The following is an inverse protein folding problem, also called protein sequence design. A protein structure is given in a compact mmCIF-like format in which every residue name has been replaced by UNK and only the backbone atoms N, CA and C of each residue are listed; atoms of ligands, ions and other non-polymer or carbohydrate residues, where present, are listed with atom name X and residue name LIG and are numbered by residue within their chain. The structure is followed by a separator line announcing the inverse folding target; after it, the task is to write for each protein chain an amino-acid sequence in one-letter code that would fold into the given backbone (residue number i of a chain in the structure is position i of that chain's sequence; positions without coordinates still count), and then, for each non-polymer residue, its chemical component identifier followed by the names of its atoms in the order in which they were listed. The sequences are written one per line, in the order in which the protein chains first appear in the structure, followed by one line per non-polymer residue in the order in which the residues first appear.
data_IF_058538817116
#
_entry.id   IF_058538817116
#
_cell.length_a   1.000
_cell.length_b   1.000
_cell.length_c   1.000
_cell.angle_alpha   90.00
_cell.angle_beta   90.00
_cell.angle_gamma   90.00
#
_symmetry.space_group_name_H-M   'P 1'
#
loop_
_entity.id
_entity.type
_entity.pdbx_description
1 polymer ?
#
# COMPACT_ATOMS: atom_id res chain seq x y z
N UNK A 1 -26.32 4.04 7.46
CA UNK A 1 -26.20 3.30 5.83
C UNK A 1 -26.18 1.84 5.94
N UNK A 2 -25.90 0.63 6.65
CA UNK A 2 -24.91 -0.54 6.10
C UNK A 2 -25.89 -1.14 7.12
N UNK A 3 -26.80 -1.20 8.35
CA UNK A 3 -27.38 -1.74 9.31
C UNK A 3 -27.89 -3.43 8.54
N UNK A 4 -28.67 -3.28 7.68
CA UNK A 4 -29.29 -4.56 6.97
C UNK A 4 -28.52 -5.52 6.96
N UNK A 5 -27.50 -5.05 5.86
CA UNK A 5 -26.40 -5.82 5.44
C UNK A 5 -25.23 -6.11 6.38
N UNK A 6 -25.09 -5.52 7.40
CA UNK A 6 -24.39 -6.28 8.43
C UNK A 6 -24.53 -7.09 9.06
N UNK A 7 -26.49 -6.42 9.45
CA UNK A 7 -27.16 -7.62 10.55
C UNK A 7 -27.13 -9.16 9.67
N UNK A 8 -27.26 -9.41 8.35
CA UNK A 8 -27.38 -9.88 7.40
C UNK A 8 -25.88 -11.23 7.34
N UNK A 9 -24.97 -10.26 7.54
CA UNK A 9 -23.55 -11.07 7.60
C UNK A 9 -23.26 -11.34 8.66
N UNK A 10 -24.02 -10.86 9.61
CA UNK A 10 -23.32 -10.74 11.62
C UNK A 10 -24.05 -12.62 11.52
N UNK A 11 -25.13 -12.84 11.10
CA UNK A 11 -26.01 -14.12 11.17
C UNK A 11 -25.22 -15.27 10.88
N UNK A 12 -23.97 -14.89 9.74
CA UNK A 12 -22.94 -15.99 9.25
C UNK A 12 -21.82 -15.88 9.27
N UNK A 13 -21.51 -15.01 10.47
CA UNK A 13 -20.19 -14.45 10.56
C UNK A 13 -19.62 -15.28 11.88
N UNK A 14 -18.93 -16.03 11.47
CA UNK A 14 -18.15 -16.93 12.85
C UNK A 14 -17.06 -16.44 13.33
N UNK A 15 -16.75 -15.37 12.36
CA UNK A 15 -15.15 -14.43 13.01
C UNK A 15 -16.02 -12.83 13.79
N UNK A 16 -14.99 -12.88 14.65
CA UNK A 16 -15.00 -11.35 15.36
C UNK A 16 -15.88 -10.55 14.23
N UNK A 17 -17.18 -9.35 14.23
CA UNK A 17 -17.39 -8.64 13.78
C UNK A 17 -16.61 -7.64 13.54
N UNK A 18 -15.91 -7.17 13.54
CA UNK A 18 -14.76 -6.34 12.90
C UNK A 18 -14.30 -6.70 11.13
N UNK A 19 -14.22 -7.70 11.28
CA UNK A 19 -14.07 -8.75 9.96
C UNK A 19 -15.02 -8.41 8.78
N UNK A 20 -15.97 -8.91 9.43
CA UNK A 20 -17.43 -7.99 8.63
C UNK A 20 -17.12 -6.90 7.79
N UNK A 21 -17.17 -5.70 8.86
CA UNK A 21 -17.10 -4.65 8.73
C UNK A 21 -16.14 -4.27 7.77
N UNK A 22 -14.72 -5.35 7.98
CA UNK A 22 -13.73 -4.51 6.71
C UNK A 22 -14.37 -4.84 5.83
N UNK A 23 -14.78 -6.67 5.35
CA UNK A 23 -14.89 -6.87 4.17
C UNK A 23 -16.10 -5.68 3.01
N UNK A 24 -17.33 -5.74 3.73
CA UNK A 24 -17.74 -4.38 3.37
C UNK A 24 -17.02 -3.01 2.83
N UNK A 25 -16.05 -3.07 3.84
CA UNK A 25 -15.48 -1.46 3.20
C UNK A 25 -15.26 -1.71 2.03
N UNK A 26 -13.77 -2.36 2.06
CA UNK A 26 -12.98 -3.33 1.00
C UNK A 26 -14.32 -3.45 -0.30
N UNK A 27 -15.08 -4.29 -0.05
CA UNK A 27 -16.18 -4.71 -1.36
C UNK A 27 -16.87 -3.23 -1.82
N UNK A 28 -17.01 -2.19 -1.07
CA UNK A 28 -17.49 -1.23 -1.74
C UNK A 28 -16.28 0.16 -1.80
N UNK A 29 -15.11 0.02 -1.89
CA UNK A 29 -14.32 0.51 -1.76
C UNK A 29 -13.65 0.07 -3.79
N UNK A 30 -13.95 -1.13 -3.87
CA UNK A 30 -13.69 -2.08 -5.41
C UNK A 30 -14.61 -1.45 -6.16
N UNK A 31 -15.94 -1.61 -5.69
CA UNK A 31 -17.45 -1.63 -6.31
C UNK A 31 -17.45 0.43 -6.82
N UNK A 32 -17.03 0.95 -6.44
CA UNK A 32 -16.76 2.55 -6.12
C UNK A 32 -15.56 2.51 -7.58
N UNK A 33 -14.43 2.33 -7.35
CA UNK A 33 -13.46 2.31 -7.86
C UNK A 33 -13.83 1.94 -9.25
N UNK A 34 -14.44 0.45 -9.62
CA UNK A 34 -15.36 -0.17 -10.87
C UNK A 34 -16.14 1.16 -11.52
N UNK A 35 -16.93 1.28 -10.83
CA UNK A 35 -18.06 2.10 -10.82
C UNK A 35 -17.18 3.64 -11.82
N UNK A 36 -15.91 4.14 -11.28
CA UNK A 36 -15.77 5.14 -11.68
C UNK A 36 -14.64 5.12 -13.00
N UNK A 37 -14.33 3.83 -13.39
CA UNK A 37 -14.03 3.15 -14.16
C UNK A 37 -14.98 2.86 -15.56
N UNK A 38 -15.99 2.38 -15.05
CA UNK A 38 -16.75 2.15 -16.12
C UNK A 38 -17.94 3.31 -16.79
N UNK A 39 -17.98 3.99 -16.09
CA UNK A 39 -17.84 5.62 -16.43
C UNK A 39 -17.16 6.14 -17.61
N UNK A 40 -16.35 6.33 -17.77
CA UNK A 40 -15.05 6.48 -18.26
C UNK A 40 -14.74 5.53 -19.83
N UNK A 41 -15.50 4.54 -19.49
CA UNK A 41 -15.49 3.68 -20.73
C UNK A 41 -14.23 2.40 -20.70
N UNK A 42 -13.68 2.80 -19.78
CA UNK A 42 -12.56 1.93 -19.53
C UNK A 42 -12.22 0.09 -19.14
N UNK A 43 -13.90 0.10 -18.04
CA UNK A 43 -13.87 -1.26 -17.65
C UNK A 43 -15.73 -1.37 -17.47
N UNK A 44 -15.83 -2.65 -19.09
CA UNK A 44 -16.97 -3.36 -19.10
C UNK A 44 -17.42 -4.43 -17.89
N UNK A 45 -15.93 -5.33 -17.29
CA UNK A 45 -16.41 -6.12 -16.64
C UNK A 45 -16.34 -5.88 -14.92
N UNK A 46 -17.46 -6.67 -14.65
CA UNK A 46 -17.50 -6.70 -13.19
C UNK A 46 -16.51 -7.22 -12.27
N UNK A 47 -16.25 -6.54 -11.13
CA UNK A 47 -14.50 -6.82 -10.46
C UNK A 47 -15.28 -8.04 -9.77
N UNK A 48 -13.95 -9.00 -9.81
CA UNK A 48 -14.24 -10.33 -9.33
C UNK A 48 -12.92 -10.06 -7.89
N UNK A 49 -13.13 -10.69 -7.50
CA UNK A 49 -12.11 -11.15 -6.18
C UNK A 49 -11.03 -11.96 -6.64
N UNK A 50 -9.51 -11.38 -6.88
CA UNK A 50 -8.18 -12.52 -7.48
C UNK A 50 -7.24 -13.07 -6.37
N UNK A 51 -7.58 -12.41 -5.62
CA UNK A 51 -6.64 -12.86 -3.63
C UNK A 51 -7.57 -12.07 -2.48
N UNK A 52 -7.63 -13.29 -2.13
CA UNK A 52 -8.19 -13.29 -0.84
C UNK A 52 -7.16 -12.94 0.57
N UNK A 53 -7.38 -11.62 0.64
CA UNK A 53 -6.87 -10.85 1.90
C UNK A 53 -7.53 -10.49 2.79
N UNK A 54 -6.58 -10.35 4.35
CA UNK A 54 -7.77 -9.97 5.68
C UNK A 54 -6.63 -8.70 5.93
N UNK A 55 -6.85 -7.77 6.25
CA UNK A 55 -6.26 -6.31 6.95
C UNK A 55 -6.47 -6.56 8.59
N UNK A 56 -6.13 -6.71 9.36
CA UNK A 56 -6.18 -6.58 10.75
C UNK A 56 -6.61 -5.33 10.99
N UNK A 57 -7.86 -5.08 11.96
CA UNK A 57 -7.37 -3.59 12.70
C UNK A 57 -6.28 -3.56 14.10
N UNK A 58 -6.05 -2.65 14.40
CA UNK A 58 -5.44 -2.11 15.49
C UNK A 58 -6.26 -2.84 16.83
N UNK A 59 -7.62 -2.69 16.72
CA UNK A 59 -8.59 -3.19 17.75
C UNK A 59 -8.54 -4.84 17.71
N UNK A 60 -8.09 -5.55 16.12
CA UNK A 60 -8.03 -7.01 17.10
C UNK A 60 -6.88 -7.51 16.89
N UNK A 61 -5.74 -6.86 17.47
CA UNK A 61 -4.90 -7.63 17.65
C UNK A 61 -3.96 -6.69 19.05
N UNK A 62 -2.92 -7.33 19.44
CA UNK A 62 -2.30 -7.25 20.43
C UNK A 62 -0.54 -7.46 20.39
N UNK A 63 0.21 -6.26 20.64
CA UNK A 63 1.69 -6.48 20.24
C UNK A 63 2.01 -6.73 22.02
N UNK A 64 3.30 -7.84 21.86
CA UNK A 64 4.11 -8.41 22.87
C UNK A 64 5.55 -8.48 22.33
N UNK A 65 6.39 -8.01 22.42
CA UNK A 65 7.48 -7.81 22.25
C UNK A 65 7.56 -7.83 20.71
N UNK A 66 8.03 -8.92 20.31
CA UNK A 66 8.44 -9.50 18.94
C UNK A 66 7.22 -10.17 18.27
N UNK A 67 6.42 -10.41 18.85
CA UNK A 67 5.34 -11.03 18.65
C UNK A 67 3.80 -10.27 18.44
N UNK A 68 2.92 -10.46 17.83
CA UNK A 68 1.53 -10.01 17.74
C UNK A 68 0.64 -11.19 17.78
N UNK A 69 -0.25 -11.26 18.57
CA UNK A 69 -1.55 -11.75 18.91
C UNK A 69 -2.44 -11.46 18.31
N UNK A 70 -3.22 -11.83 17.20
CA UNK A 70 -4.48 -11.23 16.36
C UNK A 70 -5.51 -12.46 16.42
N UNK A 71 -6.81 -11.45 17.42
CA UNK A 71 -8.29 -12.04 17.14
C UNK A 71 -8.50 -12.92 15.66
N UNK A 72 -9.32 -13.82 16.33
CA UNK A 72 -10.36 -14.82 14.78
C UNK A 72 -11.50 -14.89 15.34
N UNK A 73 -12.01 -15.41 16.27
CA UNK A 73 -13.22 -15.01 16.82
C UNK A 73 -12.84 -14.99 18.66
N UNK A 74 -13.89 -14.32 19.00
CA UNK A 74 -13.66 -14.18 20.64
C UNK A 74 -13.41 -15.83 21.56
N UNK A 75 -12.31 -15.09 21.98
CA UNK A 75 -11.29 -15.95 22.75
C UNK A 75 -10.32 -16.72 21.56
N UNK A 76 -10.34 -16.98 20.65
CA UNK A 76 -9.47 -17.89 19.92
C UNK A 76 -8.62 -16.84 18.83
N UNK A 77 -7.54 -16.75 19.11
CA UNK A 77 -5.91 -16.26 18.55
C UNK A 77 -4.96 -16.84 17.58
N UNK A 78 -4.40 -16.31 16.63
CA UNK A 78 -3.37 -16.76 16.02
C UNK A 78 -2.42 -16.08 16.79
N UNK A 79 -1.14 -16.28 16.30
CA UNK A 79 0.14 -15.67 17.10
C UNK A 79 1.29 -15.76 16.24
N UNK A 80 1.52 -14.81 15.93
CA UNK A 80 2.93 -14.10 14.68
C UNK A 80 3.97 -13.89 15.50
N UNK A 81 5.23 -14.74 15.76
CA UNK A 81 6.34 -13.87 15.90
C UNK A 81 7.21 -13.41 15.30
N UNK A 82 8.05 -12.79 14.97
CA UNK A 82 9.40 -11.98 14.28
C UNK A 82 10.31 -11.92 14.91
N UNK A 83 10.64 -12.95 15.97
CA UNK A 83 11.68 -12.44 16.95
C UNK A 83 12.90 -13.30 16.14
N UNK A 84 12.78 -14.62 15.43
CA UNK A 84 13.77 -15.47 14.69
C UNK A 84 14.00 -14.78 12.93
N UNK A 85 13.38 -13.94 12.97
CA UNK A 85 12.72 -13.31 11.51
C UNK A 85 14.42 -12.54 11.08
N UNK A 86 14.85 -12.92 9.92
CA UNK A 86 15.88 -11.57 9.03
C UNK A 86 15.69 -10.22 9.77
N UNK A 87 14.45 -9.79 9.62
CA UNK A 87 14.05 -8.32 9.78
C UNK A 87 14.39 -7.91 11.46
N UNK A 88 13.88 -8.93 12.27
CA UNK A 88 14.20 -8.69 13.49
C UNK A 88 14.74 -7.60 14.34
N UNK A 89 15.89 -7.23 13.81
CA UNK A 89 16.77 -6.20 14.32
C UNK A 89 16.48 -5.19 13.68
N UNK A 90 15.84 -4.91 12.36
CA UNK A 90 15.47 -3.40 11.82
C UNK A 90 14.26 -3.22 12.09
N UNK A 91 13.46 -3.39 12.66
CA UNK A 91 11.49 -3.14 13.33
C UNK A 91 11.98 -3.04 14.65
N UNK A 92 13.35 -3.49 15.35
CA UNK A 92 13.09 -2.85 17.17
C UNK A 92 13.09 -1.61 17.06
N UNK A 93 11.90 -1.12 17.66
CA UNK A 93 11.62 -0.18 18.39
C UNK A 93 10.46 0.49 17.62
N UNK A 94 10.08 0.04 16.51
CA UNK A 94 8.89 0.40 15.37
C UNK A 94 7.58 0.34 15.71
N UNK A 95 6.96 1.15 15.31
CA UNK A 95 4.97 0.61 15.40
C UNK A 95 4.79 -0.29 14.36
N UNK A 96 4.16 -1.72 15.02
CA UNK A 96 3.42 -2.73 14.20
C UNK A 96 1.84 -1.72 13.58
N UNK A 97 1.90 -1.53 12.24
CA UNK A 97 0.86 -1.10 11.58
C UNK A 97 -0.29 -2.21 11.54
N UNK A 98 -0.82 -2.16 11.02
CA UNK A 98 -2.55 -3.36 10.44
C UNK A 98 -1.64 -4.48 9.41
N UNK A 99 -1.63 -5.80 10.33
CA UNK A 99 -0.89 -7.02 9.65
C UNK A 99 -2.07 -7.05 8.47
N UNK A 100 -1.66 -7.67 7.49
CA UNK A 100 -2.08 -8.38 6.33
C UNK A 100 -1.59 -9.74 6.15
N UNK A 101 -3.00 -10.28 6.16
CA UNK A 101 -3.05 -12.25 6.28
C UNK A 101 -3.64 -12.13 5.25
N UNK A 102 -2.56 -13.02 4.14
CA UNK A 102 -3.31 -13.93 2.57
C UNK A 102 -3.13 -15.45 3.02
N UNK A 103 -3.56 -16.28 2.42
CA UNK A 103 -3.36 -17.39 2.05
C UNK A 103 -2.34 -18.31 2.31
N UNK A 104 -1.20 -17.87 1.97
CA UNK A 104 0.24 -18.49 1.84
C UNK A 104 1.38 -17.42 3.19
N UNK A 105 0.69 -16.32 3.08
CA UNK A 105 1.85 -15.16 3.86
C UNK A 105 0.72 -14.34 5.17
N UNK A 106 2.20 -13.53 5.59
CA UNK A 106 1.43 -12.52 6.93
C UNK A 106 2.50 -11.57 6.56
N UNK A 107 1.92 -10.04 6.04
CA UNK A 107 2.55 -8.88 5.86
C UNK A 107 2.64 -8.55 7.55
N UNK A 108 3.22 -7.82 7.68
CA UNK A 108 3.62 -6.97 9.18
C UNK A 108 4.53 -6.15 8.85
N UNK A 109 3.69 -4.58 8.48
CA UNK A 109 3.87 -3.41 8.34
C UNK A 109 4.49 -2.67 9.16
N UNK A 110 5.62 -2.05 9.14
CA UNK A 110 6.46 -1.38 10.56
C UNK A 110 6.58 0.14 9.92
N UNK A 111 6.27 0.85 10.90
CA UNK A 111 5.99 2.47 10.84
C UNK A 111 6.94 3.31 12.15
N UNK A 112 7.66 4.31 12.10
CA UNK A 112 8.10 4.98 12.79
C UNK A 112 6.86 6.02 13.26
N UNK A 113 7.22 5.85 14.41
CA UNK A 113 5.96 7.31 15.28
C UNK A 113 6.66 8.20 14.75
N UNK A 114 5.92 9.39 13.90
CA UNK A 114 7.00 10.40 13.70
C UNK A 114 6.17 11.62 14.81
N UNK A 115 7.20 11.97 15.38
CA UNK A 115 6.60 12.97 17.03
C UNK A 115 5.26 14.22 16.55
N UNK A 116 4.86 14.46 17.52
CA UNK A 116 3.83 15.21 16.90
C UNK A 116 4.61 16.27 16.80
N UNK A 117 5.18 17.23 15.47
CA UNK A 117 5.49 18.37 15.71
C UNK A 117 4.54 19.79 15.57
N UNK A 118 4.69 20.59 16.19
CA UNK A 118 4.06 21.73 15.73
C UNK A 118 4.66 22.63 14.37
N UNK A 119 4.12 23.35 13.29
CA UNK A 119 4.52 24.01 12.52
C UNK A 119 5.59 25.18 13.31
N UNK A 120 6.50 25.16 13.18
CA UNK A 120 7.24 26.36 13.59
C UNK A 120 7.14 27.71 12.07
N UNK A 121 7.62 26.90 11.35
CA UNK A 121 7.17 28.31 9.77
C UNK A 121 6.38 27.57 9.36
N UNK A 122 6.24 28.21 8.05
CA UNK A 122 5.49 27.59 6.51
C UNK A 122 6.33 28.26 5.38
N UNK A 123 6.10 26.77 4.16
CA UNK A 123 7.24 26.85 3.49
C UNK A 123 6.17 26.96 2.14
N UNK A 124 6.27 27.61 0.79
CA UNK A 124 5.56 28.13 0.07
C UNK A 124 6.43 27.13 -0.56
N UNK A 125 6.02 25.98 -1.48
CA UNK A 125 6.66 25.16 -2.43
C UNK A 125 5.89 24.77 -3.47
N UNK A 126 6.64 25.46 -5.03
CA UNK A 126 5.75 25.93 -6.22
C UNK A 126 6.59 25.04 -7.37
N UNK A 127 6.24 23.41 -7.76
CA UNK A 127 6.60 22.24 -8.54
C UNK A 127 6.57 22.53 -10.25
N UNK A 128 7.30 23.38 -10.96
CA UNK A 128 7.29 23.14 -12.51
C UNK A 128 8.08 22.21 -12.71
N UNK A 129 8.14 21.77 -14.23
CA UNK A 129 8.50 20.47 -15.17
C UNK A 129 9.88 20.46 -14.57
N UNK A 130 10.78 21.89 -14.65
CA UNK A 130 12.20 22.01 -14.06
C UNK A 130 12.54 22.93 -13.48
N UNK A 131 11.54 23.41 -12.42
CA UNK A 131 12.21 24.00 -11.33
C UNK A 131 11.35 23.41 -10.11
N UNK A 132 11.55 23.33 -8.78
CA UNK A 132 10.81 23.34 -7.45
C UNK A 132 11.77 24.60 -6.79
N UNK A 133 10.66 25.31 -6.62
CA UNK A 133 10.85 27.13 -6.45
C UNK A 133 10.14 26.97 -4.76
N UNK A 134 10.78 27.39 -3.58
CA UNK A 134 10.58 27.36 -2.30
C UNK A 134 10.98 29.32 -1.86
N UNK A 135 9.62 28.88 -1.25
CA UNK A 135 9.77 31.09 -0.47
C UNK A 135 9.27 30.58 0.87
N UNK A 136 9.89 31.43 2.20
CA UNK A 136 9.83 31.23 3.04
C UNK A 136 9.09 32.41 3.91
N UNK A 137 9.04 33.63 2.73
CA UNK A 137 8.32 34.66 3.15
C UNK A 137 9.31 35.98 3.39
N UNK A 138 10.61 35.98 2.86
CA UNK A 138 11.73 36.69 3.20
C UNK A 138 12.44 36.38 1.46
N UNK A 139 12.53 35.04 1.23
CA UNK A 139 13.55 34.93 0.73
C UNK A 139 13.16 33.29 -0.50
N UNK A 140 13.27 33.87 -2.03
CA UNK A 140 12.95 32.69 -2.69
C UNK A 140 14.28 31.62 -2.92
N UNK A 141 14.01 30.46 -3.14
CA UNK A 141 15.40 29.55 -3.60
C UNK A 141 14.50 28.43 -4.86
N UNK A 142 15.30 28.85 -5.47
CA UNK A 142 15.05 28.03 -6.85
C UNK A 142 16.13 27.15 -7.26
N UNK A 143 15.67 25.39 -7.43
CA UNK A 143 16.41 24.27 -7.73
C UNK A 143 15.71 23.76 -9.15
N UNK A 144 17.31 23.45 -10.00
CA UNK A 144 17.09 23.19 -11.09
C UNK A 144 16.31 21.63 -10.69
N UNK A 145 15.62 21.44 -11.72
CA UNK A 145 14.47 19.57 -11.86
C UNK A 145 15.25 19.03 -12.63
N UNK A 146 15.91 19.55 -13.97
CA UNK A 146 16.15 19.44 -15.33
C UNK A 146 17.07 17.77 -15.38
N UNK A 147 17.81 17.22 -14.38
CA UNK A 147 18.25 15.95 -13.90
C UNK A 147 17.10 15.09 -13.92
N UNK A 148 16.42 15.31 -13.07
CA UNK A 148 14.99 14.53 -11.99
C UNK A 148 14.07 14.30 -13.08
N UNK A 149 14.02 15.59 -14.19
CA UNK A 149 13.05 15.20 -15.36
C UNK A 149 13.29 13.98 -16.49
N UNK A 150 14.76 14.44 -16.84
CA UNK A 150 15.20 13.84 -17.56
C UNK A 150 15.20 12.12 -17.22
N UNK A 151 15.60 11.61 -16.09
CA UNK A 151 15.33 10.54 -15.35
C UNK A 151 14.16 10.05 -15.44
N UNK A 152 13.49 10.81 -15.37
CA UNK A 152 11.65 10.53 -14.99
C UNK A 152 11.27 10.25 -16.12
N UNK A 153 11.74 10.73 -17.67
CA UNK A 153 11.55 10.81 -18.63
C UNK A 153 12.28 9.37 -18.87
N UNK A 154 13.38 8.91 -19.32
CA UNK A 154 13.51 7.73 -19.55
C UNK A 154 12.99 6.50 -18.40
N UNK A 155 12.56 6.65 -17.60
CA UNK A 155 11.79 5.58 -16.94
C UNK A 155 10.39 5.90 -17.18
N UNK A 156 9.46 6.93 -17.42
CA UNK A 156 8.72 6.36 -18.36
C UNK A 156 8.46 5.82 -19.91
N UNK A 157 9.71 6.37 -20.59
CA UNK A 157 9.44 5.33 -22.20
C UNK A 157 10.11 4.07 -22.05
N UNK A 158 11.12 3.38 -20.75
CA UNK A 158 11.31 2.35 -20.80
C UNK A 158 10.08 1.53 -20.43
N UNK A 159 8.85 1.97 -18.79
CA UNK A 159 7.48 1.58 -18.85
C UNK A 159 6.58 1.23 -19.85
N UNK A 160 6.45 2.35 -20.71
CA UNK A 160 5.37 2.50 -21.56
C UNK A 160 6.12 1.34 -22.99
N UNK A 161 7.45 1.04 -23.01
CA UNK A 161 7.88 -0.24 -23.72
C UNK A 161 7.42 -1.61 -22.99
N UNK A 162 7.38 -2.07 -21.90
CA UNK A 162 7.28 -3.20 -21.00
C UNK A 162 5.78 -3.30 -21.05
N UNK A 163 4.87 -1.93 -21.03
CA UNK A 163 3.50 -1.77 -20.95
C UNK A 163 3.33 -2.70 -22.25
N UNK A 164 3.47 -1.93 -23.53
CA UNK A 164 3.38 -2.28 -24.96
C UNK A 164 3.42 -3.96 -25.10
N UNK A 165 4.33 -4.63 -24.35
CA UNK A 165 4.86 -5.94 -24.51
C UNK A 165 4.19 -6.62 -23.97
N UNK A 166 3.17 -6.29 -22.92
CA UNK A 166 2.30 -6.96 -21.77
C UNK A 166 1.00 -6.77 -22.28
N UNK A 167 0.94 -5.61 -23.21
CA UNK A 167 -0.37 -5.97 -24.09
C UNK A 167 -0.46 -6.53 -25.22
N UNK A 168 0.71 -7.29 -25.78
CA UNK A 168 0.91 -7.97 -26.94
C UNK A 168 1.31 -9.33 -26.58
N UNK A 169 0.97 -9.95 -25.38
CA UNK A 169 1.17 -10.98 -25.08
C UNK A 169 2.13 -11.64 -25.34
N UNK A 170 3.97 -10.93 -25.75
CA UNK A 170 5.00 -11.44 -25.64
C UNK A 170 5.35 -12.44 -24.35
N UNK A 171 5.76 -13.44 -24.78
CA UNK A 171 6.83 -14.01 -23.48
C UNK A 171 7.96 -13.76 -23.64
N UNK A 172 8.75 -13.38 -22.51
CA UNK A 172 10.16 -13.00 -22.24
C UNK A 172 9.87 -11.43 -21.57
N UNK A 173 8.94 -10.91 -21.60
CA UNK A 173 9.06 -9.37 -20.73
C UNK A 173 9.54 -9.07 -19.25
N UNK A 174 9.24 -10.14 -18.59
CA UNK A 174 9.67 -10.08 -16.98
C UNK A 174 11.68 -10.74 -17.11
N UNK A 175 11.74 -11.23 -18.28
CA UNK A 175 13.55 -11.11 -18.47
C UNK A 175 14.41 -9.79 -18.99
N UNK A 176 13.64 -9.51 -19.68
CA UNK A 176 13.96 -7.93 -20.03
C UNK A 176 13.50 -6.82 -18.60
N UNK A 177 13.16 -6.93 -17.94
CA UNK A 177 12.67 -6.07 -16.47
C UNK A 177 13.99 -6.07 -15.67
N UNK A 178 14.61 -7.35 -15.35
CA UNK A 178 16.06 -8.03 -14.65
C UNK A 178 17.26 -7.22 -15.26
N UNK A 179 17.80 -8.01 -16.40
CA UNK A 179 18.64 -7.81 -16.87
C UNK A 179 19.30 -6.40 -17.57
N UNK A 180 18.05 -5.38 -17.50
CA UNK A 180 18.66 -3.97 -17.89
C UNK A 180 19.25 -2.79 -17.33
N UNK A 181 19.86 -3.07 -16.44
CA UNK A 181 20.58 -2.15 -16.21
C UNK A 181 21.62 -3.28 -15.18
N UNK A 182 23.53 -2.90 -15.10
CA UNK A 182 24.56 -3.06 -14.29
C UNK A 182 24.12 -1.49 -13.34
N UNK A 183 23.69 -2.24 -12.07
CA UNK A 183 23.52 -1.23 -10.99
C UNK A 183 22.09 -1.77 -10.43
N UNK A 184 22.71 -2.69 -9.10
CA UNK A 184 21.08 -3.01 -8.19
C UNK A 184 20.56 -2.38 -8.34
N UNK A 185 18.59 -3.46 -8.32
CA UNK A 185 17.76 -2.59 -8.76
C UNK A 185 17.38 -1.79 -7.22
N UNK A 186 16.85 -0.59 -7.24
CA UNK A 186 15.98 -0.13 -6.11
C UNK A 186 15.05 -0.80 -5.56
N UNK A 187 15.02 -1.76 -4.47
CA UNK A 187 13.87 -2.59 -3.74
C UNK A 187 12.40 -1.22 -3.64
N UNK A 188 12.20 -1.46 -5.21
CA UNK A 188 10.30 -0.82 -5.44
C UNK A 188 9.86 -1.72 -4.84
N UNK A 189 9.19 -1.84 -3.36
CA UNK A 189 8.04 -2.32 -2.80
C UNK A 189 7.08 -1.52 -3.57
N UNK A 190 6.36 -2.19 -4.22
CA UNK A 190 4.76 -1.92 -4.65
C UNK A 190 4.14 -2.47 -3.63
N UNK A 191 3.95 -0.89 -2.84
CA UNK A 191 2.60 -0.95 -2.16
C UNK A 191 1.33 -0.77 -2.65
N UNK A 192 0.07 -1.60 -1.94
CA UNK A 192 -0.61 -2.03 -1.70
C UNK A 192 -1.68 -0.79 -2.39
#
# INVERSE_FOLDING_TARGET
MYKTLRDELEKINILASHYADKAMNDAYSILRSWKRRAEKGKSLRKPRLKEVYVRIKSTLRKVDGASVRITVRPREYITYSWSHTWFSRRVKGLELGEPVIKEDEVYLPFRYKLPRSTPLDFLAIDSNIYTLDAYDGDKFVTFSLKELYSLKYGMELKRGRIQSFTERGVEGAESLALHGGDGQPPHIYTSL
#
